data_IF_807884507175
#
_entry.id   IF_807884507175
#
_cell.length_a   1.000
_cell.length_b   1.000
_cell.length_c   1.000
_cell.angle_alpha   90.00
_cell.angle_beta   90.00
_cell.angle_gamma   90.00
#
_symmetry.space_group_name_H-M   'P 1'
#
loop_
_entity.id
_entity.type
_entity.pdbx_description
1 polymer ?
#
# COMPACT_ATOMS: atom_id res chain seq x y z
N UNK A 1 8.22 29.55 -9.19
CA UNK A 1 8.73 28.38 -8.27
C UNK A 1 8.53 27.63 -8.89
N UNK A 2 9.25 26.70 -8.77
CA UNK A 2 9.34 25.29 -8.99
C UNK A 2 8.17 24.08 -7.56
N UNK A 3 7.25 24.63 -8.00
CA UNK A 3 6.38 23.77 -6.95
C UNK A 3 6.77 22.12 -7.70
N UNK A 4 7.31 21.83 -6.87
CA UNK A 4 8.10 20.12 -6.54
C UNK A 4 7.14 19.48 -5.60
N UNK A 5 6.58 18.46 -6.32
CA UNK A 5 5.81 17.46 -5.71
C UNK A 5 6.43 16.75 -5.06
N UNK A 6 6.25 17.26 -3.60
CA UNK A 6 6.90 16.10 -1.84
C UNK A 6 6.18 15.19 -2.27
N UNK A 7 6.48 14.24 -2.26
CA UNK A 7 5.97 12.86 -2.09
C UNK A 7 6.94 12.01 -1.65
N UNK A 8 5.92 11.91 0.05
CA UNK A 8 7.04 11.33 1.26
C UNK A 8 5.77 9.71 1.43
N UNK A 9 7.00 8.94 1.72
CA UNK A 9 6.39 7.62 2.55
C UNK A 9 6.88 8.07 3.94
N UNK A 10 5.28 8.16 4.66
CA UNK A 10 5.28 8.05 6.01
C UNK A 10 5.73 6.02 6.73
N UNK A 11 5.96 5.83 7.57
CA UNK A 11 6.12 4.65 8.44
C UNK A 11 5.33 4.34 9.65
N UNK A 12 4.88 2.90 9.72
CA UNK A 12 4.39 2.30 10.58
C UNK A 12 5.01 1.70 11.51
N UNK A 13 5.85 0.30 10.74
CA UNK A 13 6.66 -0.83 11.71
C UNK A 13 5.51 -1.39 12.23
N UNK A 14 4.45 -1.76 11.58
CA UNK A 14 3.31 -2.68 12.25
C UNK A 14 3.91 -4.34 10.92
N UNK A 15 3.56 -4.94 11.80
CA UNK A 15 4.03 -6.59 11.41
C UNK A 15 5.62 -6.59 11.63
N UNK A 16 5.83 -5.87 12.22
CA UNK A 16 7.71 -6.16 12.51
C UNK A 16 8.00 -7.09 14.17
N UNK A 17 9.24 -7.49 13.77
CA UNK A 17 9.40 -8.30 15.38
C UNK A 17 9.20 -7.83 16.80
N UNK A 18 9.50 -6.53 17.18
CA UNK A 18 8.94 -5.63 18.26
C UNK A 18 7.56 -5.08 17.92
N UNK A 19 6.46 -5.72 17.29
CA UNK A 19 5.01 -4.99 17.12
C UNK A 19 4.46 -6.01 16.05
N UNK A 20 4.10 -6.85 16.35
CA UNK A 20 3.09 -8.00 15.28
C UNK A 20 2.08 -7.72 15.66
N UNK A 21 1.13 -6.17 15.39
CA UNK A 21 -0.21 -6.08 15.28
C UNK A 21 -0.50 -4.97 14.42
N UNK A 22 -1.81 -5.45 13.76
CA UNK A 22 -2.09 -4.53 12.45
C UNK A 22 -1.85 -2.31 12.57
N UNK A 23 -1.92 -2.38 13.91
CA UNK A 23 -1.81 -0.78 14.08
C UNK A 23 -0.25 -0.45 14.31
N UNK A 24 0.24 0.72 13.70
CA UNK A 24 1.41 1.11 14.21
C UNK A 24 1.94 1.15 15.59
N UNK A 25 2.99 1.14 16.40
CA UNK A 25 3.44 1.89 17.39
C UNK A 25 2.60 3.10 18.02
N UNK A 26 2.69 3.24 18.93
CA UNK A 26 1.87 4.40 19.54
C UNK A 26 3.12 5.18 19.17
N UNK A 27 4.33 5.17 19.75
CA UNK A 27 5.60 5.65 19.50
C UNK A 27 5.92 6.57 18.22
N UNK A 28 5.52 5.44 17.05
CA UNK A 28 6.00 6.00 15.94
C UNK A 28 4.68 6.77 15.64
N UNK A 29 3.42 6.68 15.63
CA UNK A 29 2.11 7.68 15.73
C UNK A 29 2.88 9.14 16.17
N UNK A 30 3.53 9.24 17.26
CA UNK A 30 3.81 10.28 18.16
C UNK A 30 5.00 10.88 16.91
N UNK A 31 6.02 10.25 16.68
CA UNK A 31 7.04 10.54 16.01
C UNK A 31 6.70 11.13 14.35
N UNK A 32 5.59 10.61 13.69
CA UNK A 32 5.03 10.82 12.53
C UNK A 32 4.41 12.40 12.84
N UNK A 33 4.03 12.69 13.90
CA UNK A 33 3.07 13.97 14.61
C UNK A 33 3.86 15.03 14.80
N UNK A 34 5.29 14.95 15.43
CA UNK A 34 6.29 15.78 15.54
C UNK A 34 7.12 16.26 13.93
N UNK A 35 6.82 14.93 12.71
CA UNK A 35 7.51 15.55 11.68
C UNK A 35 6.20 15.83 10.76
N UNK A 36 5.45 16.53 11.41
CA UNK A 36 3.55 16.72 10.87
C UNK A 36 4.27 18.14 9.56
N UNK A 37 5.27 19.22 9.99
CA UNK A 37 5.84 19.91 8.70
C UNK A 37 6.19 19.42 7.46
N UNK A 38 6.79 18.38 7.96
CA UNK A 38 6.89 17.62 6.13
C UNK A 38 5.89 17.29 5.66
N UNK A 39 4.69 16.93 6.13
CA UNK A 39 3.22 16.13 6.19
C UNK A 39 2.64 17.83 4.80
N UNK A 40 2.51 18.93 5.98
CA UNK A 40 1.69 19.80 5.57
C UNK A 40 2.46 20.34 4.23
N UNK A 41 3.76 20.29 4.07
CA UNK A 41 4.62 20.44 2.57
C UNK A 41 4.47 19.55 1.44
N UNK A 42 3.54 18.57 1.65
CA UNK A 42 3.35 17.51 0.51
C UNK A 42 2.22 17.38 0.42
N UNK A 43 2.23 17.13 -1.38
CA UNK A 43 1.19 17.18 -1.70
C UNK A 43 0.41 16.39 -1.72
N UNK A 44 0.71 14.82 -1.84
CA UNK A 44 0.21 12.99 -1.68
C UNK A 44 0.99 12.22 -0.48
N UNK A 45 0.78 11.84 0.44
CA UNK A 45 1.64 10.56 1.02
C UNK A 45 1.43 9.11 0.22
N UNK A 46 2.96 8.69 -0.01
CA UNK A 46 2.89 6.93 -0.41
C UNK A 46 3.33 6.35 0.66
N UNK A 47 2.57 5.43 1.71
CA UNK A 47 2.83 4.61 2.45
C UNK A 47 3.59 3.26 1.10
N UNK A 48 4.44 2.35 2.02
CA UNK A 48 4.95 0.94 0.98
C UNK A 48 3.44 -0.08 1.66
N UNK A 49 3.40 -0.44 0.64
CA UNK A 49 2.82 -1.75 1.20
C UNK A 49 3.44 -3.21 0.66
N UNK A 50 4.73 -3.00 0.74
CA UNK A 50 4.97 -4.22 -0.07
C UNK A 50 5.20 -6.06 0.71
N UNK A 51 4.38 -6.74 0.59
CA UNK A 51 4.44 -7.58 1.15
C UNK A 51 5.50 -8.68 1.58
N UNK A 52 5.84 -9.33 2.85
CA UNK A 52 6.44 -10.72 3.05
C UNK A 52 6.08 -11.98 3.06
N UNK A 53 6.46 -12.62 1.98
CA UNK A 53 6.06 -14.13 2.32
C UNK A 53 6.05 -15.32 3.35
N UNK A 54 7.24 -14.83 4.04
CA UNK A 54 7.97 -15.69 5.29
C UNK A 54 7.67 -14.80 6.47
N UNK A 55 7.24 -14.02 6.74
CA UNK A 55 6.81 -13.29 7.77
C UNK A 55 5.50 -13.13 8.34
N UNK A 56 4.51 -12.74 7.14
CA UNK A 56 3.19 -12.66 7.51
C UNK A 56 2.17 -13.89 7.04
N UNK A 57 1.39 -14.35 7.64
CA UNK A 57 0.18 -15.05 7.05
C UNK A 57 -0.32 -14.40 6.07
N UNK A 58 -1.47 -14.79 5.14
CA UNK A 58 -1.76 -13.90 4.22
C UNK A 58 -3.16 -13.19 4.98
N UNK A 59 -3.76 -13.29 6.07
CA UNK A 59 -4.31 -12.62 6.99
C UNK A 59 -3.76 -11.16 7.42
N UNK A 60 -2.52 -11.77 7.81
CA UNK A 60 -1.84 -10.42 8.22
C UNK A 60 -1.13 -9.34 7.63
N UNK A 61 -0.86 -10.18 6.26
CA UNK A 61 -0.45 -9.30 5.36
C UNK A 61 -1.84 -8.37 4.75
N UNK A 62 -3.15 -8.66 4.59
CA UNK A 62 -4.01 -7.68 4.52
C UNK A 62 -4.43 -6.95 5.80
N UNK A 63 -4.46 -7.43 6.83
CA UNK A 63 -4.06 -6.37 8.07
C UNK A 63 -2.83 -5.28 7.91
N UNK A 64 -2.11 -5.93 7.75
CA UNK A 64 -0.43 -5.12 7.46
C UNK A 64 -0.98 -3.94 6.35
N UNK A 65 -1.76 -4.01 5.49
CA UNK A 65 -1.49 -3.05 4.37
C UNK A 65 -2.96 -2.06 4.53
N UNK A 66 -3.99 -2.49 5.77
CA UNK A 66 -4.78 -1.61 6.36
C UNK A 66 -4.28 -0.95 7.51
N UNK A 67 -3.63 -1.48 8.31
CA UNK A 67 -2.69 -0.64 9.19
C UNK A 67 -2.13 0.37 8.75
N UNK A 68 -1.53 0.40 7.55
CA UNK A 68 -0.57 1.20 7.21
C UNK A 68 -1.03 2.32 6.34
N UNK A 69 -2.49 2.01 5.55
CA UNK A 69 -3.69 2.90 5.37
C UNK A 69 -3.99 3.78 5.82
N UNK A 70 -4.58 2.88 7.74
CA UNK A 70 -5.05 3.67 8.50
C UNK A 70 -4.19 4.98 8.81
N UNK A 71 -2.86 4.50 9.18
CA UNK A 71 -2.08 6.00 9.81
C UNK A 71 -1.85 6.67 8.34
N UNK A 72 -1.39 6.48 7.36
CA UNK A 72 -1.20 7.50 6.34
C UNK A 72 -2.72 8.36 6.44
N UNK A 73 -4.02 7.79 6.46
CA UNK A 73 -5.04 8.83 6.48
C UNK A 73 -5.38 9.95 7.18
N UNK A 74 -4.62 8.82 8.43
CA UNK A 74 -4.83 9.96 10.28
C UNK A 74 -3.65 11.06 9.92
N UNK A 75 -2.47 10.51 9.23
CA UNK A 75 -1.35 11.90 8.72
C UNK A 75 -1.80 12.97 7.38
N UNK A 76 -2.53 12.34 6.97
CA UNK A 76 -3.10 12.91 5.68
C UNK A 76 -3.99 14.04 6.53
N UNK A 77 -5.05 13.70 7.37
CA UNK A 77 -6.05 14.09 7.84
C UNK A 77 -5.50 15.48 9.31
N UNK A 78 -4.66 15.39 9.22
CA UNK A 78 -3.32 15.94 10.41
C UNK A 78 -3.16 17.02 10.25
N UNK A 79 -2.99 17.34 8.48
CA UNK A 79 -2.40 18.64 7.89
C UNK A 79 -3.45 19.67 7.88
N UNK A 80 -2.45 20.79 8.32
CA UNK A 80 -3.42 22.04 8.78
C UNK A 80 -4.16 22.77 7.36
N UNK A 81 -3.56 22.62 6.49
CA UNK A 81 -4.41 23.62 4.96
C UNK A 81 -5.70 22.76 4.64
N UNK A 82 -6.47 23.32 3.97
CA UNK A 82 -8.08 23.14 4.10
C UNK A 82 -7.90 21.69 2.75
N UNK A 83 -6.91 21.46 1.21
CA UNK A 83 -7.02 20.56 1.01
C UNK A 83 -5.79 19.37 1.17
N UNK A 84 -6.23 18.07 2.08
CA UNK A 84 -5.65 17.55 2.90
C UNK A 84 -4.76 16.62 1.42
N UNK A 85 -3.40 16.70 1.66
CA UNK A 85 -2.19 15.09 0.61
C UNK A 85 -3.86 13.94 0.38
N UNK A 86 -3.32 13.60 -0.61
CA UNK A 86 -4.14 11.99 -1.23
C UNK A 86 -3.10 11.13 -0.87
N UNK A 87 -4.25 10.23 -0.23
CA UNK A 87 -3.25 9.08 0.07
C UNK A 87 -3.03 8.46 -0.90
N UNK A 88 -1.76 7.65 -1.64
CA UNK A 88 -1.84 6.09 -2.86
C UNK A 88 -1.09 5.70 -1.94
N UNK A 89 -0.32 4.82 -2.81
CA UNK A 89 -0.04 3.15 -1.99
C UNK A 89 1.32 2.93 -3.26
N UNK A 90 2.60 2.85 -2.88
CA UNK A 90 3.40 2.02 -3.77
C UNK A 90 3.20 0.30 -3.58
N UNK A 91 2.92 -0.19 -4.12
CA UNK A 91 2.48 -1.69 -4.53
C UNK A 91 4.04 -2.50 -5.42
N UNK A 92 4.38 -3.26 -4.98
CA UNK A 92 5.25 -4.34 -5.53
C UNK A 92 4.85 -5.56 -5.64
N UNK A 93 4.93 -5.87 -7.19
CA UNK A 93 4.37 -7.40 -7.49
C UNK A 93 5.20 -8.21 -7.48
N UNK A 94 6.14 -8.17 -6.52
CA UNK A 94 6.92 -9.72 -5.91
C UNK A 94 6.72 -9.52 -4.00
N UNK A 95 6.86 -10.50 -3.45
CA UNK A 95 7.34 -10.80 -2.68
C UNK A 95 8.48 -9.88 -2.02
N UNK A 96 8.84 -9.01 -0.78
CA UNK A 96 10.16 -8.69 -0.71
C UNK A 96 11.28 -9.50 -0.45
N UNK A 97 10.99 -10.52 0.25
CA UNK A 97 11.80 -11.69 0.81
C UNK A 97 12.05 -12.72 0.20
N UNK A 98 11.34 -13.11 -0.40
CA UNK A 98 11.41 -14.28 -1.74
C UNK A 98 11.32 -14.00 -2.92
N UNK A 99 11.95 -14.70 -3.44
CA UNK A 99 11.78 -14.40 -5.23
C UNK A 99 11.32 -15.01 -6.22
N UNK A 100 9.49 -14.71 -5.53
CA UNK A 100 8.39 -14.76 -6.04
C UNK A 100 7.47 -13.42 -6.48
N UNK A 101 6.42 -13.68 -7.46
CA UNK A 101 5.30 -12.89 -8.01
C UNK A 101 4.62 -13.16 -6.56
N UNK A 102 3.58 -12.09 -5.91
CA UNK A 102 2.34 -11.48 -5.81
C UNK A 102 1.55 -13.07 -5.92
N UNK A 103 0.76 -13.80 -5.22
CA UNK A 103 -0.44 -14.38 -5.77
C UNK A 103 -1.21 -13.26 -6.16
N UNK A 104 -2.18 -14.10 -6.91
CA UNK A 104 -3.57 -12.75 -7.33
C UNK A 104 -4.47 -12.62 -5.84
N UNK A 105 -4.88 -13.37 -4.94
CA UNK A 105 -5.18 -12.91 -4.42
C UNK A 105 -4.16 -11.55 -3.18
N UNK A 106 -3.21 -12.18 -2.99
CA UNK A 106 -2.00 -10.25 -2.52
C UNK A 106 -2.32 -9.53 -3.41
N UNK A 107 -1.88 -9.50 -4.41
CA UNK A 107 -2.23 -8.76 -5.38
C UNK A 107 -3.97 -8.09 -5.58
N UNK A 108 -4.80 -8.84 -6.12
CA UNK A 108 -5.89 -8.36 -5.87
C UNK A 108 -6.49 -7.32 -3.98
N UNK A 109 -5.86 -7.94 -3.18
CA UNK A 109 -6.20 -7.20 -1.87
C UNK A 109 -5.12 -6.22 -1.65
N UNK A 110 -4.16 -6.05 -2.16
CA UNK A 110 -3.29 -4.64 -2.34
C UNK A 110 -3.49 -4.00 -3.02
N UNK A 111 -4.56 -3.88 -4.26
CA UNK A 111 -5.29 -3.23 -5.11
C UNK A 111 -6.42 -2.34 -4.55
N UNK A 112 -7.62 -3.63 -4.15
CA UNK A 112 -8.76 -3.34 -3.68
C UNK A 112 -8.51 -2.17 -2.29
N UNK A 113 -7.82 -2.71 -1.18
CA UNK A 113 -7.69 -1.69 -0.18
C UNK A 113 -7.07 -0.31 -0.31
N UNK A 114 -6.32 -0.25 -1.37
CA UNK A 114 -5.98 1.57 -1.51
C UNK A 114 -7.28 1.87 -2.17
N UNK A 115 -7.79 0.84 -3.23
CA UNK A 115 -9.33 1.68 -3.46
C UNK A 115 -10.36 2.11 -2.57
N UNK A 116 -10.34 0.86 -1.80
CA UNK A 116 -11.51 1.40 -0.11
C UNK A 116 -11.00 2.52 0.51
N UNK A 117 -9.72 2.93 0.29
CA UNK A 117 -9.50 3.88 1.31
C UNK A 117 -9.80 5.40 0.26
N UNK A 118 -10.12 5.36 -0.85
CA UNK A 118 -10.42 6.54 -1.72
C UNK A 118 -8.75 7.27 -1.99
N UNK A 119 -8.19 6.46 -2.17
CA UNK A 119 -6.76 6.43 -2.57
C UNK A 119 -6.33 7.31 -3.75
N UNK A 120 -5.97 8.39 -4.32
CA UNK A 120 -5.83 8.93 -5.69
C UNK A 120 -5.11 8.12 -6.63
N UNK A 121 -4.08 7.09 -6.51
CA UNK A 121 -3.61 6.01 -7.35
C UNK A 121 -3.08 5.13 -6.65
N UNK A 122 -2.31 3.82 -6.99
CA UNK A 122 -1.26 2.81 -6.81
C UNK A 122 -0.23 2.91 -7.99
N UNK A 123 0.57 2.85 -7.03
CA UNK A 123 2.18 3.09 -7.35
C UNK A 123 3.05 1.59 -7.81
N UNK A 124 2.45 0.80 -9.19
CA UNK A 124 3.45 -0.44 -9.24
C UNK A 124 5.12 -0.02 -9.25
N UNK A 125 5.47 -0.54 -8.37
CA UNK A 125 7.03 -0.68 -8.14
C UNK A 125 7.52 -1.57 -8.60
N UNK A 126 9.17 -1.70 -9.36
CA UNK A 126 9.28 -2.84 -9.67
C UNK A 126 10.95 -2.67 -9.93
N UNK A 127 11.84 -3.69 -9.28
CA UNK A 127 13.22 -3.25 -9.00
C UNK A 127 14.04 -3.80 -10.21
N UNK A 128 15.21 -3.00 -10.40
CA UNK A 128 15.77 -3.26 -11.59
C UNK A 128 16.30 -4.52 -11.47
N UNK A 129 16.58 -5.46 -10.68
CA UNK A 129 16.99 -6.68 -10.79
C UNK A 129 15.64 -7.66 -10.55
N UNK A 130 14.44 -7.23 -10.74
CA UNK A 130 13.84 -7.65 -11.66
C UNK A 130 13.32 -7.64 -12.92
N UNK A 131 14.10 -7.07 -13.66
CA UNK A 131 14.17 -7.20 -15.22
C UNK A 131 15.57 -7.04 -15.43
N UNK A 132 16.57 -7.82 -15.03
CA UNK A 132 17.73 -7.64 -15.13
C UNK A 132 18.35 -9.02 -16.48
N UNK A 133 17.57 -9.67 -16.16
CA UNK A 133 17.79 -10.98 -17.46
C UNK A 133 16.80 -10.88 -18.81
N UNK A 134 16.84 -11.69 -19.71
CA UNK A 134 15.49 -12.40 -20.45
C UNK A 134 14.34 -13.06 -19.72
N UNK A 135 14.94 -14.10 -18.93
CA UNK A 135 14.21 -14.87 -18.45
C UNK A 135 12.96 -13.91 -17.23
N UNK A 136 14.11 -13.15 -16.82
CA UNK A 136 12.81 -12.36 -15.70
C UNK A 136 12.03 -11.49 -16.25
N UNK A 137 12.54 -11.04 -17.60
CA UNK A 137 11.66 -10.01 -18.02
C UNK A 137 10.33 -10.77 -18.62
N UNK A 138 10.82 -12.14 -19.32
CA UNK A 138 9.72 -13.17 -19.81
C UNK A 138 8.85 -13.68 -18.92
N UNK A 139 9.49 -13.84 -17.66
CA UNK A 139 8.28 -14.25 -16.58
C UNK A 139 7.66 -13.67 -15.51
N UNK A 140 7.75 -11.51 -15.69
CA UNK A 140 7.11 -10.56 -15.58
C UNK A 140 6.19 -10.57 -16.38
N UNK A 141 6.86 -10.46 -17.95
CA UNK A 141 5.53 -10.50 -18.87
C UNK A 141 4.34 -11.51 -18.86
N UNK A 142 4.81 -12.71 -18.41
CA UNK A 142 3.89 -14.31 -18.18
C UNK A 142 2.94 -13.81 -17.08
N UNK A 143 2.84 -12.91 -16.18
CA UNK A 143 2.73 -12.76 -15.08
C UNK A 143 2.46 -11.58 -14.81
N UNK A 144 2.74 -10.58 -15.99
CA UNK A 144 1.42 -9.23 -16.42
C UNK A 144 0.40 -9.87 -17.35
N UNK A 145 0.29 -10.82 -17.88
CA UNK A 145 -0.92 -10.85 -19.20
C UNK A 145 -2.00 -12.04 -18.07
N UNK A 146 -1.41 -12.77 -17.11
CA UNK A 146 -2.04 -13.92 -16.69
C UNK A 146 -2.52 -13.82 -15.44
N UNK A 147 -1.86 -12.61 -14.76
CA UNK A 147 -2.28 -12.54 -13.10
C UNK A 147 -2.64 -10.59 -13.44
N UNK A 148 -1.58 -10.21 -13.30
CA UNK A 148 -1.85 -8.76 -12.95
C UNK A 148 -2.87 -7.87 -14.35
N UNK A 149 -2.64 -8.00 -14.81
CA UNK A 149 -3.26 -7.18 -16.24
C UNK A 149 -4.84 -7.61 -16.18
N UNK A 150 -5.25 -9.21 -15.86
CA UNK A 150 -6.55 -9.25 -15.47
C UNK A 150 -7.10 -8.94 -14.41
N UNK A 151 -6.51 -9.07 -12.75
CA UNK A 151 -6.88 -8.26 -12.09
C UNK A 151 -7.22 -6.76 -11.87
N UNK A 152 -6.41 -6.20 -12.53
CA UNK A 152 -6.19 -4.63 -12.56
C UNK A 152 -7.51 -4.32 -13.29
N UNK A 153 -7.79 -4.78 -14.55
CA UNK A 153 -8.90 -4.88 -15.50
C UNK A 153 -10.19 -5.51 -14.53
N UNK A 154 -10.11 -6.09 -14.32
CA UNK A 154 -11.58 -6.94 -12.81
C UNK A 154 -11.73 -5.48 -12.17
N UNK A 155 -10.82 -4.92 -11.27
CA UNK A 155 -11.42 -4.06 -10.22
C UNK A 155 -11.06 -2.55 -10.85
N UNK A 156 -10.78 -2.54 -12.41
CA UNK A 156 -11.50 -1.53 -12.85
C UNK A 156 -12.73 -1.45 -13.68
N UNK A 157 -13.10 -2.70 -14.03
CA UNK A 157 -14.46 -2.85 -14.38
C UNK A 157 -15.89 -3.03 -13.19
N UNK A 158 -15.55 -3.33 -12.01
CA UNK A 158 -16.17 -4.06 -11.17
C UNK A 158 -17.03 -2.36 -10.32
N UNK A 159 -18.53 -2.55 -9.89
CA UNK A 159 -19.04 -1.58 -9.33
C UNK A 159 -18.68 -1.15 -7.96
N UNK A 160 -18.54 -0.52 -7.03
CA UNK A 160 -18.21 -0.70 -5.91
C UNK A 160 -18.26 -1.46 -4.90
N UNK A 161 -19.60 -2.02 -4.72
CA UNK A 161 -19.91 -3.04 -3.60
C UNK A 161 -19.43 -4.50 -3.99
N UNK A 162 -18.55 -5.38 -4.90
CA UNK A 162 -18.04 -6.13 -5.23
C UNK A 162 -16.77 -6.80 -4.49
N UNK A 163 -16.20 -5.48 -4.21
CA UNK A 163 -14.59 -4.88 -3.60
C UNK A 163 -14.57 -5.54 -2.20
N UNK A 164 -15.73 -5.35 -1.57
CA UNK A 164 -16.70 -5.64 0.02
C UNK A 164 -15.62 -6.99 0.43
N UNK A 165 -14.22 -6.73 0.41
CA UNK A 165 -13.54 -7.91 1.68
C UNK A 165 -14.57 -8.11 2.40
N UNK A 166 -15.37 -9.46 2.72
CA UNK A 166 -16.83 -9.51 3.55
C UNK A 166 -16.12 -9.74 5.27
N UNK A 167 -16.58 -7.87 5.40
CA UNK A 167 -16.00 -8.11 7.43
C UNK A 167 -16.84 -6.99 7.39
N UNK A 168 -17.93 -7.72 8.69
CA UNK A 168 -18.71 -6.71 9.19
C UNK A 168 -18.99 -5.15 9.36
N UNK A 169 -20.19 -4.56 9.07
CA UNK A 169 -19.68 -2.70 8.88
C UNK A 169 -19.46 -2.36 10.39
N UNK A 170 -19.47 -3.19 11.52
CA UNK A 170 -19.35 -2.99 12.96
C UNK A 170 -18.30 -2.92 13.60
N UNK A 171 -17.04 -3.42 12.31
CA UNK A 171 -15.76 -3.07 13.02
C UNK A 171 -14.77 -1.90 12.70
N UNK A 172 -15.94 -0.60 12.10
CA UNK A 172 -15.24 0.64 11.69
C UNK A 172 -15.63 1.73 12.75
N UNK A 173 -15.46 1.64 14.04
CA UNK A 173 -15.62 2.50 15.65
C UNK A 173 -14.46 2.49 16.01
#
# INVERSE_FOLDING_TARGET
MVSGVIMHSLYCFNYTPKNMKPNCPVQVQHENDEVQWLFDSSVALFPSLYLSKLRMSPEQRVQFMIGRMNEAVRVAQNVLRVTKPTVSAYVWYRYHDVDEFLSQEDLRNSLAIVHQYNAGAVVLWGSANDTNSRERCSALQQYLNSVLGPTIKELSSGTPDSLILSSDPDTLL
#
